data_IF_767976759901
#
_entry.id   IF_767976759901
#
_cell.length_a   1.000
_cell.length_b   1.000
_cell.length_c   1.000
_cell.angle_alpha   90.00
_cell.angle_beta   90.00
_cell.angle_gamma   90.00
#
_symmetry.space_group_name_H-M   'P 1'
#
loop_
_entity.id
_entity.type
_entity.pdbx_description
1 polymer ?
#
# COMPACT_ATOMS: atom_id res chain seq x y z
N UNK A 1 -11.09 19.57 -4.96
CA UNK A 1 -10.31 18.82 -4.52
C UNK A 1 -10.39 17.60 -3.86
N UNK A 2 -11.69 17.30 -2.99
CA UNK A 2 -12.05 16.15 -2.67
C UNK A 2 -12.14 15.08 -3.36
N UNK A 3 -12.80 15.37 -4.78
CA UNK A 3 -12.82 14.05 -6.23
C UNK A 3 -11.85 13.28 -6.15
N UNK A 4 -10.92 14.91 -6.70
CA UNK A 4 -9.25 14.15 -6.58
C UNK A 4 -8.39 13.19 -5.60
N UNK A 5 -8.89 13.63 -4.40
CA UNK A 5 -8.30 12.90 -3.27
C UNK A 5 -9.31 11.64 -3.21
N UNK A 6 -10.31 11.61 -3.31
CA UNK A 6 -11.14 10.13 -3.41
C UNK A 6 -10.58 9.24 -4.50
N UNK A 7 -10.17 9.80 -5.48
CA UNK A 7 -9.63 9.50 -7.00
C UNK A 7 -8.36 8.46 -6.41
N UNK A 8 -7.55 9.49 -5.92
CA UNK A 8 -6.22 8.83 -5.59
C UNK A 8 -5.82 8.12 -4.85
N UNK A 9 -6.80 8.09 -3.90
CA UNK A 9 -6.87 7.22 -2.68
C UNK A 9 -7.53 5.51 -2.73
N UNK A 10 -8.59 5.76 -4.02
CA UNK A 10 -8.56 4.85 -4.91
C UNK A 10 -7.90 3.82 -5.99
N UNK A 11 -6.85 4.45 -6.45
CA UNK A 11 -5.92 4.14 -7.02
C UNK A 11 -5.04 3.66 -6.58
N UNK A 12 -4.52 4.07 -5.66
CA UNK A 12 -3.80 3.55 -4.51
C UNK A 12 -3.96 2.30 -3.91
N UNK A 13 -5.30 2.32 -3.13
CA UNK A 13 -6.07 1.13 -3.17
C UNK A 13 -5.96 -0.08 -3.66
N UNK A 14 -6.52 0.30 -5.26
CA UNK A 14 -6.80 -0.59 -6.06
C UNK A 14 -5.00 -1.41 -6.68
N UNK A 15 -4.23 -0.55 -6.87
CA UNK A 15 -2.76 -0.68 -7.26
C UNK A 15 -2.08 -2.09 -6.03
N UNK A 16 -2.40 -1.77 -4.85
CA UNK A 16 -1.79 -1.73 -3.42
C UNK A 16 -2.47 -3.91 -3.65
N UNK A 17 -4.10 -3.54 -3.75
CA UNK A 17 -4.82 -5.13 -4.24
C UNK A 17 -4.33 -6.13 -5.37
N UNK A 18 -4.04 -5.26 -6.72
CA UNK A 18 -3.75 -5.94 -7.67
C UNK A 18 -2.63 -6.27 -7.96
N UNK A 19 -1.52 -5.58 -7.27
CA UNK A 19 -0.16 -6.40 -7.08
C UNK A 19 0.10 -6.98 -5.86
N UNK A 20 -1.00 -7.02 -5.03
CA UNK A 20 -0.84 -8.63 -3.81
C UNK A 20 -1.43 -9.40 -3.86
N UNK A 21 -2.50 -9.09 -4.77
CA UNK A 21 -3.66 -10.72 -5.20
C UNK A 21 -4.26 -10.85 -6.35
N UNK A 22 -4.44 -9.82 -6.95
CA UNK A 22 -4.67 -10.05 -8.51
C UNK A 22 -4.14 -10.60 -9.39
N UNK A 23 -3.11 -9.96 -9.31
CA UNK A 23 -1.82 -9.95 -10.69
C UNK A 23 -0.42 -10.15 -9.73
N UNK A 24 -0.02 -11.29 -9.11
CA UNK A 24 1.29 -10.79 -8.14
C UNK A 24 2.34 -10.46 -9.12
N UNK A 25 2.32 -10.95 -10.13
CA UNK A 25 4.02 -10.65 -10.91
C UNK A 25 4.22 -9.16 -10.91
N UNK A 26 3.19 -8.52 -10.77
CA UNK A 26 3.21 -6.99 -11.21
C UNK A 26 4.44 -6.13 -10.20
N UNK A 27 4.31 -7.21 -9.16
CA UNK A 27 5.31 -6.49 -8.30
C UNK A 27 7.00 -5.84 -8.78
N UNK A 28 6.61 -6.69 -9.63
CA UNK A 28 8.51 -6.86 -10.70
C UNK A 28 8.50 -5.34 -10.43
N UNK A 29 7.55 -4.54 -11.26
CA UNK A 29 8.07 -3.21 -11.55
C UNK A 29 8.24 -2.43 -10.38
N UNK A 30 8.14 -2.90 -9.23
CA UNK A 30 8.54 -1.68 -8.06
C UNK A 30 10.15 -2.11 -7.46
N UNK A 31 10.70 -3.34 -8.03
CA UNK A 31 12.17 -3.37 -8.22
C UNK A 31 13.05 -2.14 -8.73
N UNK A 32 12.26 -1.35 -9.88
CA UNK A 32 12.81 -0.35 -10.77
C UNK A 32 12.72 0.64 -9.84
N UNK A 33 14.07 1.43 -9.65
CA UNK A 33 14.38 2.38 -8.95
C UNK A 33 13.29 3.44 -9.79
N UNK A 34 13.49 4.25 -10.89
CA UNK A 34 13.00 4.89 -11.87
C UNK A 34 11.04 4.74 -11.07
N UNK A 35 10.09 3.82 -11.59
CA UNK A 35 8.91 3.29 -11.29
C UNK A 35 8.69 3.29 -9.99
N UNK A 36 9.73 2.63 -8.92
CA UNK A 36 9.14 3.06 -7.53
C UNK A 36 9.47 4.20 -7.17
N UNK A 37 10.10 5.18 -7.69
CA UNK A 37 10.50 6.95 -7.20
C UNK A 37 9.05 7.78 -7.55
N UNK A 38 9.09 7.15 -8.86
CA UNK A 38 7.17 7.56 -9.55
C UNK A 38 6.16 7.58 -8.61
N UNK A 39 5.96 6.36 -8.12
CA UNK A 39 4.86 6.03 -7.40
C UNK A 39 5.28 6.36 -5.42
N UNK A 40 6.45 6.47 -5.67
CA UNK A 40 6.28 6.65 -4.17
C UNK A 40 6.18 8.37 -3.94
N UNK A 41 6.68 9.43 -5.15
CA UNK A 41 6.27 10.48 -4.92
C UNK A 41 4.65 11.03 -5.07
N UNK A 42 3.57 9.94 -5.87
CA UNK A 42 2.69 10.01 -5.96
C UNK A 42 1.79 9.49 -4.82
N UNK A 43 2.20 8.30 -3.77
CA UNK A 43 1.74 8.35 -2.74
C UNK A 43 2.42 9.09 -1.60
N UNK A 44 2.84 10.46 -1.73
CA UNK A 44 3.25 11.85 -1.18
C UNK A 44 2.23 12.80 -1.21
N UNK A 45 1.84 12.86 -2.73
CA UNK A 45 1.18 13.66 -3.29
C UNK A 45 -0.39 13.05 -3.03
N UNK A 46 -0.79 12.42 -2.43
CA UNK A 46 -2.33 11.52 -1.84
C UNK A 46 -2.34 12.43 -0.56
N UNK A 47 -1.59 11.95 0.49
CA UNK A 47 -2.05 12.79 2.06
C UNK A 47 -2.02 14.11 1.97
N UNK A 48 -1.27 14.87 0.80
CA UNK A 48 -1.30 16.11 0.99
C UNK A 48 -2.29 16.62 0.07
N UNK A 49 -2.95 15.80 -0.92
CA UNK A 49 -4.16 16.49 -1.28
C UNK A 49 -5.40 16.07 -0.29
N UNK A 50 -5.37 15.19 0.36
CA UNK A 50 -6.12 14.64 1.52
C UNK A 50 -6.43 15.85 2.64
N UNK A 51 -5.31 16.51 3.00
CA UNK A 51 -5.27 17.35 3.61
C UNK A 51 -5.96 18.55 3.75
N UNK A 52 -5.54 19.01 2.07
CA UNK A 52 -6.02 20.36 1.40
C UNK A 52 -7.94 20.34 1.10
N UNK A 53 -7.65 18.88 0.71
CA UNK A 53 -9.17 18.41 0.12
C UNK A 53 -10.21 18.18 1.91
N UNK A 54 -9.60 18.43 3.00
CA UNK A 54 -9.92 18.18 4.35
C UNK A 54 -10.90 19.68 4.42
N UNK A 55 -12.25 19.37 4.98
CA UNK A 55 -13.22 20.19 5.62
C UNK A 55 -14.28 19.83 6.49
N UNK A 56 -14.15 21.21 7.95
CA UNK A 56 -14.68 20.75 8.60
C UNK A 56 -16.05 20.82 8.66
N UNK A 57 -16.84 20.77 7.90
CA UNK A 57 -18.17 20.63 7.63
C UNK A 57 -18.04 19.33 6.77
N UNK A 58 -17.28 18.55 6.36
CA UNK A 58 -17.25 17.05 5.66
C UNK A 58 -18.20 15.74 7.23
N UNK A 59 -18.88 14.97 6.03
CA UNK A 59 -19.16 13.78 7.14
C UNK A 59 -18.02 13.28 7.62
N UNK A 60 -18.05 12.50 9.40
CA UNK A 60 -17.44 11.81 9.72
C UNK A 60 -16.63 10.51 8.79
N UNK A 61 -17.32 9.85 8.27
CA UNK A 61 -17.29 8.99 7.40
C UNK A 61 -16.00 8.98 6.51
N UNK A 62 -16.45 10.81 5.63
CA UNK A 62 -15.58 11.36 4.74
C UNK A 62 -14.07 11.59 5.33
N UNK A 63 -13.98 12.15 6.45
CA UNK A 63 -13.01 12.96 7.28
C UNK A 63 -12.25 11.51 7.48
N UNK A 64 -12.65 9.94 7.52
CA UNK A 64 -12.37 9.07 8.42
C UNK A 64 -11.55 8.51 6.82
N UNK A 65 -12.47 8.20 5.93
CA UNK A 65 -11.68 8.36 4.09
C UNK A 65 -10.42 8.66 4.19
N UNK A 66 -9.98 9.87 4.49
CA UNK A 66 -8.69 10.62 4.05
C UNK A 66 -7.65 10.10 4.79
N UNK A 67 -7.71 9.00 5.70
CA UNK A 67 -6.74 8.73 6.45
C UNK A 67 -6.16 7.29 5.35
N UNK A 68 -7.02 6.80 4.44
CA UNK A 68 -6.56 5.83 3.65
C UNK A 68 -5.76 6.34 2.53
N UNK A 69 -5.51 7.63 2.56
CA UNK A 69 -4.38 7.90 1.29
C UNK A 69 -3.29 7.84 1.64
N UNK A 70 -3.01 7.23 3.58
CA UNK A 70 -1.19 6.74 3.52
C UNK A 70 -1.07 5.43 3.18
N UNK A 71 -2.40 4.83 2.80
CA UNK A 71 -2.23 3.22 2.49
C UNK A 71 -0.95 2.61 1.49
N UNK A 72 -0.91 3.48 0.37
CA UNK A 72 0.52 3.49 -0.90
C UNK A 72 1.43 3.91 -0.19
N UNK A 73 1.95 4.53 0.72
CA UNK A 73 3.04 5.09 0.92
C UNK A 73 3.52 3.89 1.67
N UNK A 74 2.25 3.48 2.91
CA UNK A 74 2.75 2.26 4.03
C UNK A 74 3.21 1.15 3.21
N UNK A 75 2.14 0.96 2.08
CA UNK A 75 2.69 -0.18 1.22
C UNK A 75 3.79 -0.18 0.84
N UNK A 76 4.37 0.77 -0.28
CA UNK A 76 5.66 1.27 -0.43
C UNK A 76 6.91 0.88 0.16
N UNK A 77 6.87 1.66 1.77
CA UNK A 77 7.80 1.30 2.90
C UNK A 77 8.22 0.46 2.90
N UNK A 78 6.88 -0.72 3.65
CA UNK A 78 7.07 -1.98 4.15
C UNK A 78 7.59 -3.27 2.84
N UNK A 79 7.13 -2.59 1.42
CA UNK A 79 7.50 -3.69 0.35
C UNK A 79 8.88 -3.11 0.40
N UNK A 80 9.40 -2.18 0.32
CA UNK A 80 10.89 -1.73 0.01
C UNK A 80 11.89 -2.24 1.15
N UNK A 81 11.25 -2.28 2.24
CA UNK A 81 12.08 -3.37 3.73
C UNK A 81 11.84 -4.25 3.59
N UNK A 82 10.81 -5.19 2.76
CA UNK A 82 10.83 -6.77 2.83
C UNK A 82 11.72 -7.12 1.55
N UNK A 83 11.59 -6.05 0.30
CA UNK A 83 12.88 -6.54 -1.12
C UNK A 83 13.97 -6.65 -0.23
N UNK A 84 14.11 -5.75 0.37
CA UNK A 84 15.46 -5.45 1.37
C UNK A 84 15.80 -6.80 2.03
N UNK A 85 15.12 -7.10 2.72
CA UNK A 85 15.37 -7.79 3.52
C UNK A 85 15.67 -9.69 3.09
N UNK A 86 15.05 -9.83 1.70
CA UNK A 86 14.99 -10.93 1.31
C UNK A 86 16.49 -11.22 0.01
N UNK A 87 16.50 -9.90 -0.42
CA UNK A 87 17.31 -9.35 -1.19
C UNK A 87 19.39 -9.82 -0.45
N UNK A 88 18.96 -9.07 1.30
CA UNK A 88 20.30 -9.24 1.99
C UNK A 88 20.40 -11.04 2.51
N UNK A 89 19.23 -11.57 2.70
CA UNK A 89 19.27 -13.37 2.86
C UNK A 89 19.22 -14.24 1.70
N UNK A 90 18.69 -13.90 0.36
CA UNK A 90 18.90 -15.03 0.06
C UNK A 90 19.65 -14.43 -1.72
N UNK A 91 19.98 -13.25 -1.51
CA UNK A 91 21.03 -12.36 -2.87
C UNK A 91 19.83 -12.14 -4.17
N UNK A 92 18.87 -12.47 -3.92
CA UNK A 92 17.67 -12.04 -5.13
C UNK A 92 16.43 -11.32 -4.51
N UNK A 93 15.48 -10.76 -5.38
CA UNK A 93 14.40 -9.81 -5.19
C UNK A 93 13.33 -10.57 -4.18
N UNK A 94 12.87 -9.63 -3.81
CA UNK A 94 11.02 -11.01 -3.10
C UNK A 94 10.48 -10.93 -4.44
N UNK A 95 9.90 -12.12 -4.17
CA UNK A 95 8.89 -12.73 -5.11
C UNK A 95 7.49 -13.03 -4.27
N UNK A 96 6.80 -12.73 -5.46
CA UNK A 96 4.75 -13.44 -4.81
C UNK A 96 4.73 -14.36 -5.12
N UNK A 97 3.82 -14.92 -4.43
CA UNK A 97 3.27 -16.45 -5.03
C UNK A 97 1.40 -15.92 -5.49
N UNK A 98 1.57 -16.60 -6.60
CA UNK A 98 0.11 -16.59 -7.50
C UNK A 98 -0.43 -17.79 -7.00
N UNK A 99 -1.64 -17.10 -6.20
CA UNK A 99 -2.97 -17.95 -5.36
C UNK A 99 -3.88 -18.24 -6.53
N UNK A 100 -4.77 -17.79 -7.18
CA UNK A 100 -5.56 -18.00 -8.12
C UNK A 100 -5.71 -17.70 -9.79
N UNK A 101 -4.10 -17.78 -9.73
CA UNK A 101 -4.25 -18.00 -11.51
C UNK A 101 -3.43 -19.04 -11.98
N UNK A 102 -3.65 -19.86 -12.27
CA UNK A 102 -3.24 -20.88 -13.10
C UNK A 102 -2.68 -20.76 -14.29
N UNK A 103 -3.39 -19.79 -15.24
CA UNK A 103 -2.94 -20.04 -16.83
C UNK A 103 -2.02 -19.31 -17.35
N UNK A 104 -1.00 -18.58 -16.31
CA UNK A 104 1.04 -18.33 -16.42
C UNK A 104 1.34 -18.87 -15.61
N UNK A 105 2.31 -19.28 -16.35
CA UNK A 105 3.50 -20.57 -15.29
C UNK A 105 4.46 -18.99 -15.18
N UNK A 106 5.03 -19.02 -14.21
CA UNK A 106 6.02 -18.06 -13.48
C UNK A 106 6.82 -18.45 -12.48
N UNK A 107 8.21 -18.78 -12.72
CA UNK A 107 8.89 -19.21 -12.16
C UNK A 107 9.54 -18.84 -10.81
N UNK A 108 9.37 -17.65 -10.79
CA UNK A 108 9.34 -16.83 -9.68
C UNK A 108 8.37 -17.36 -8.54
N UNK A 109 6.84 -16.95 -8.87
CA UNK A 109 6.41 -18.23 -8.18
C UNK A 109 6.22 -19.60 -7.75
N UNK A 110 6.89 -20.18 -7.85
CA UNK A 110 7.48 -21.69 -7.80
C UNK A 110 8.80 -21.71 -6.91
N UNK A 111 9.47 -20.35 -6.79
CA UNK A 111 10.82 -20.38 -5.83
C UNK A 111 10.34 -19.54 -4.32
N UNK A 112 8.86 -19.58 -4.75
CA UNK A 112 8.76 -18.31 -3.36
C UNK A 112 8.89 -19.30 -2.03
N UNK A 113 9.62 -18.66 -1.04
CA UNK A 113 9.33 -19.24 0.30
C UNK A 113 7.96 -18.68 1.40
N UNK A 114 8.11 -19.53 2.63
CA UNK A 114 6.95 -19.53 3.45
C UNK A 114 7.43 -18.09 3.61
N UNK A 115 8.24 -17.52 3.83
CA UNK A 115 8.44 -15.91 4.80
C UNK A 115 7.81 -14.64 3.48
N UNK A 116 7.85 -15.24 2.41
CA UNK A 116 7.63 -14.15 1.44
C UNK A 116 6.08 -14.26 0.93
N UNK A 117 4.85 -15.68 1.25
CA UNK A 117 4.07 -15.63 1.30
C UNK A 117 3.46 -14.77 2.02
N UNK A 118 4.19 -14.95 3.79
CA UNK A 118 3.72 -14.02 5.09
C UNK A 118 3.98 -12.66 4.79
N UNK A 119 5.04 -12.54 3.78
CA UNK A 119 5.28 -10.73 3.48
C UNK A 119 4.31 -10.51 2.35
N UNK A 120 3.94 -11.03 1.23
CA UNK A 120 2.24 -10.47 0.78
C UNK A 120 1.53 -10.54 1.05
N UNK A 121 0.91 -11.38 2.72
CA UNK A 121 0.08 -10.82 3.23
C UNK A 121 0.14 -10.12 3.95
N UNK A 122 1.17 -9.77 4.83
CA UNK A 122 1.61 -8.45 5.26
C UNK A 122 1.28 -7.60 4.78
N UNK A 123 1.79 -7.34 3.21
CA UNK A 123 1.66 -6.11 2.58
C UNK A 123 0.54 -5.83 2.27
N UNK A 124 -0.12 -6.69 2.18
CA UNK A 124 -2.02 -6.13 2.11
C UNK A 124 -2.17 -5.78 3.10
N UNK A 125 -2.36 -6.75 4.53
CA UNK A 125 -3.19 -6.23 5.72
C UNK A 125 -2.70 -5.07 6.63
N UNK A 126 -1.06 -5.30 6.98
CA UNK A 126 -0.57 -4.53 7.83
C UNK A 126 -0.05 -2.50 7.32
N UNK A 127 -0.26 -2.23 5.82
CA UNK A 127 -0.53 -1.16 5.43
C UNK A 127 -2.24 -0.28 5.96
N UNK A 128 -3.24 -1.17 5.69
CA UNK A 128 -4.43 -1.05 5.50
C UNK A 128 -4.75 -0.97 7.79
N UNK A 129 -4.04 -1.87 8.29
CA UNK A 129 -3.85 -1.48 9.73
C UNK A 129 -3.04 -0.50 10.37
N UNK A 130 -2.11 -0.08 9.70
CA UNK A 130 -1.91 1.05 9.97
C UNK A 130 -2.36 2.10 9.84
N UNK A 131 -3.38 2.75 8.72
CA UNK A 131 -4.18 3.78 8.64
C UNK A 131 -5.48 3.90 9.54
N UNK A 132 -5.91 2.64 10.16
CA UNK A 132 -7.01 2.58 10.80
C UNK A 132 -6.37 2.72 12.43
N UNK A 133 -5.20 2.44 12.68
CA UNK A 133 -4.71 3.14 13.91
C UNK A 133 -4.03 4.98 14.11
N UNK A 134 -3.61 4.90 12.81
CA UNK A 134 -3.18 6.36 12.47
C UNK A 134 -4.67 6.98 12.59
N UNK A 135 -6.41 6.62 11.99
CA UNK A 135 -7.02 7.50 12.39
C UNK A 135 -7.80 7.29 14.11
N UNK A 136 -7.33 6.07 14.76
CA UNK A 136 -8.36 6.40 16.20
C UNK A 136 -7.06 6.94 17.00
N UNK A 137 -5.81 6.87 16.83
CA UNK A 137 -5.11 7.61 17.40
C UNK A 137 -5.58 9.26 17.13
N UNK A 138 -5.55 10.11 15.72
CA UNK A 138 -5.75 10.97 15.68
C UNK A 138 -7.25 11.84 15.71
N UNK A 139 -7.75 10.83 15.69
CA UNK A 139 -9.63 10.99 16.28
C UNK A 139 -9.57 11.38 17.42
N UNK A 140 -9.13 10.18 18.47
CA UNK A 140 -8.74 9.95 20.09
C UNK A 140 -8.38 11.15 20.65
N UNK A 141 -7.58 11.64 19.60
CA UNK A 141 -6.55 12.63 20.44
C UNK A 141 -6.91 13.86 19.80
N UNK A 142 -7.63 14.09 18.90
CA UNK A 142 -7.92 15.31 18.35
C UNK A 142 -9.28 15.99 18.32
N UNK A 143 -10.26 14.88 18.21
CA UNK A 143 -12.12 15.37 18.31
C UNK A 143 -12.58 15.07 19.50
N UNK A 144 -12.08 14.08 20.60
CA UNK A 144 -12.54 14.03 21.55
C UNK A 144 -12.29 14.86 23.24
N UNK A 145 -11.17 15.61 22.25
CA UNK A 145 -11.16 16.66 23.25
C UNK A 145 -12.00 17.98 23.24
N UNK A 146 -13.27 18.21 22.91
CA UNK A 146 -14.13 18.79 22.89
C UNK A 146 -15.57 18.21 22.70
#
# INVERSE_FOLDING_TARGET
>A
MEIVSLITISIGFGFVWFVTLVHPPTHRILREKKTYNILFYFSISSPIFSIIAYNNEMSLKRKEALFMSLYLLFFLLMYKYCDNYILKKHQRNLYFKKKYNSVWHDQESDEVESIEEWFQFGLTILPLILCYILKYLIIDLFLNQY
#
